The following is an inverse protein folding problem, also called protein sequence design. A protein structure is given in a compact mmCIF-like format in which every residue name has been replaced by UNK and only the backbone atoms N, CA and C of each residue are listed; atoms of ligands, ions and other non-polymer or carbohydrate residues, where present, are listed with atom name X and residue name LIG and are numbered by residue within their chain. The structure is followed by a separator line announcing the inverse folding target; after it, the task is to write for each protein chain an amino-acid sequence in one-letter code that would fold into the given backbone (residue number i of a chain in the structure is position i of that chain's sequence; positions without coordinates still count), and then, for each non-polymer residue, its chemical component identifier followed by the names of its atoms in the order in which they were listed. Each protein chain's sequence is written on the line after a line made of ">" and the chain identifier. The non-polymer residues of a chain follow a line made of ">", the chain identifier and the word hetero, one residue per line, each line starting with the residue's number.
data_IF_257376597193
#
_entry.id   IF_257376597193
#
_cell.length_a   1.000
_cell.length_b   1.000
_cell.length_c   1.000
_cell.angle_alpha   90.00
_cell.angle_beta   90.00
_cell.angle_gamma   90.00
#
_symmetry.space_group_name_H-M   'P 1'
#
loop_
_entity.id
_entity.type
_entity.pdbx_description
1 polymer ?
#
# COMPACT_ATOMS: atom_id res chain seq x y z
N UNK A 1 -0.82 14.82 7.78
CA UNK A 1 -0.96 13.51 7.82
C UNK A 1 0.60 13.43 6.88
N UNK A 2 1.23 11.80 7.02
CA UNK A 2 2.28 11.53 6.18
C UNK A 2 1.64 10.89 4.78
N UNK A 3 2.23 10.28 3.98
CA UNK A 3 2.03 10.37 2.98
C UNK A 3 1.94 8.75 2.84
N UNK A 4 0.56 8.18 2.25
CA UNK A 4 0.26 6.49 1.85
C UNK A 4 0.19 6.50 0.83
N UNK A 5 1.46 5.55 0.43
CA UNK A 5 1.36 4.58 -0.65
C UNK A 5 0.77 3.39 -0.76
N UNK A 6 -0.06 2.14 -1.50
CA UNK A 6 -0.39 1.36 -1.57
C UNK A 6 -0.32 0.93 -3.08
N UNK A 7 0.59 -0.10 -2.57
CA UNK A 7 1.16 -0.63 -4.14
C UNK A 7 0.18 -2.37 -4.13
N UNK A 8 0.06 -2.09 -5.60
CA UNK A 8 -1.35 -3.18 -5.91
C UNK A 8 -1.02 -3.27 -7.40
N UNK A 9 -2.21 -4.55 -7.63
CA UNK A 9 -1.87 -5.06 -9.38
C UNK A 9 -3.65 -5.34 -9.31
N UNK A 10 -3.71 -5.71 -11.02
CA UNK A 10 -5.07 -5.95 -11.51
C UNK A 10 -5.80 -7.34 -10.83
N UNK A 11 -6.92 -7.42 -10.54
CA UNK A 11 -7.15 -8.50 -9.83
C UNK A 11 -6.93 -9.14 -8.27
N UNK A 12 -6.60 -8.17 -8.17
CA UNK A 12 -5.72 -8.76 -6.48
C UNK A 12 -6.92 -8.46 -5.46
N UNK A 13 -7.60 -9.12 -5.13
CA UNK A 13 -9.14 -9.43 -3.98
C UNK A 13 -8.79 -8.66 -2.79
N UNK A 14 -7.11 -8.85 -2.10
CA UNK A 14 -7.08 -7.98 -0.98
C UNK A 14 -6.48 -6.71 -1.47
N UNK A 15 -5.63 -6.16 -2.13
CA UNK A 15 -5.35 -4.80 -2.64
C UNK A 15 -6.86 -4.04 -2.75
N UNK A 16 -7.51 -4.75 -3.33
CA UNK A 16 -9.17 -3.84 -3.30
C UNK A 16 -10.13 -3.84 -2.23
N UNK A 17 -9.84 -5.00 -1.39
CA UNK A 17 -10.33 -4.55 0.18
C UNK A 17 -9.53 -3.31 0.84
N UNK A 18 -8.26 -3.16 1.03
CA UNK A 18 -7.96 -2.59 1.53
C UNK A 18 -7.91 -0.98 1.03
N UNK A 19 -7.75 -1.00 -0.01
CA UNK A 19 -8.35 0.63 -1.00
C UNK A 19 -9.91 0.94 -0.20
N UNK A 20 -10.33 -0.10 -0.61
CA UNK A 20 -12.04 0.12 -0.06
C UNK A 20 -11.82 0.58 1.19
N UNK A 21 -11.17 -0.16 1.98
CA UNK A 21 -11.04 0.15 3.40
C UNK A 21 -10.85 1.77 4.04
N UNK A 22 -9.48 2.12 3.04
CA UNK A 22 -8.96 3.24 3.40
C UNK A 22 -10.04 4.24 2.58
N UNK A 23 -10.84 4.27 1.75
CA UNK A 23 -11.78 4.87 1.31
C UNK A 23 -12.89 5.17 1.97
N UNK A 24 -13.55 3.89 2.89
CA UNK A 24 -14.52 4.41 3.82
C UNK A 24 -13.91 5.14 5.23
N UNK A 25 -12.47 5.24 5.53
CA UNK A 25 -12.26 5.71 6.70
C UNK A 25 -11.82 7.35 6.15
N UNK A 26 -12.02 7.93 4.62
CA UNK A 26 -11.61 9.03 4.41
C UNK A 26 -10.47 9.25 4.26
N UNK A 27 -9.12 8.50 3.68
CA UNK A 27 -7.87 8.34 4.29
C UNK A 27 -7.27 8.75 2.66
N UNK A 28 -6.87 9.72 2.60
CA UNK A 28 -6.09 9.83 0.94
C UNK A 28 -4.80 8.68 0.92
N UNK A 29 -4.53 7.97 -0.14
CA UNK A 29 -3.66 7.32 -0.66
C UNK A 29 -3.08 7.11 -1.94
N UNK A 30 -1.55 7.03 -2.38
CA UNK A 30 -1.49 7.13 -3.92
C UNK A 30 -1.44 5.38 -4.39
N UNK A 31 -2.37 4.88 -5.11
CA UNK A 31 -2.09 3.59 -5.96
C UNK A 31 -1.18 3.81 -6.67
N UNK A 32 -0.01 2.85 -6.71
CA UNK A 32 0.80 2.03 -7.36
C UNK A 32 0.83 0.88 -7.66
N UNK A 33 0.17 0.73 -9.00
CA UNK A 33 0.03 -0.57 -9.84
C UNK A 33 1.28 -1.05 -10.19
N UNK A 34 1.86 -2.10 -10.02
CA UNK A 34 3.31 -2.19 -10.31
C UNK A 34 3.32 -3.16 -11.75
N UNK A 35 1.62 -3.14 -12.55
CA UNK A 35 1.79 -3.85 -13.68
C UNK A 35 2.16 -3.00 -14.87
N UNK A 36 1.75 -1.62 -14.20
CA UNK A 36 2.15 -0.87 -14.69
C UNK A 36 3.29 0.12 -14.48
N UNK A 37 4.03 0.13 -13.48
CA UNK A 37 4.73 1.05 -12.82
C UNK A 37 6.31 -0.10 -12.63
N UNK A 38 7.10 0.32 -13.66
CA UNK A 38 8.24 -0.75 -13.15
C UNK A 38 9.07 -0.56 -12.00
N UNK A 39 9.71 0.56 -11.86
CA UNK A 39 10.13 1.66 -10.74
C UNK A 39 9.10 0.85 -9.71
N UNK A 40 7.89 0.93 -9.36
CA UNK A 40 7.36 0.16 -8.29
C UNK A 40 7.54 -1.01 -8.05
N UNK A 41 7.80 -1.89 -8.62
CA UNK A 41 8.04 -3.20 -9.12
C UNK A 41 9.24 -3.94 -8.86
N UNK A 42 10.51 -2.92 -8.90
CA UNK A 42 11.66 -3.00 -8.50
C UNK A 42 12.03 -2.72 -7.27
N UNK A 43 11.32 -1.66 -6.53
CA UNK A 43 11.14 -2.05 -5.51
C UNK A 43 10.64 -2.56 -4.66
N UNK A 44 9.88 -3.09 -5.16
CA UNK A 44 9.36 -4.52 -4.33
C UNK A 44 10.37 -5.31 -4.56
N UNK A 45 10.75 -5.63 -5.65
CA UNK A 45 11.76 -6.83 -5.80
C UNK A 45 13.02 -6.82 -4.79
N UNK A 46 13.51 -5.19 -4.87
CA UNK A 46 14.48 -5.47 -4.05
C UNK A 46 14.32 -5.31 -2.40
N UNK A 47 13.32 -4.86 -2.13
CA UNK A 47 12.81 -5.17 -0.69
C UNK A 47 12.56 -6.51 -0.32
N UNK A 48 12.23 -7.65 -1.11
CA UNK A 48 11.98 -9.39 -1.28
C UNK A 48 10.87 -9.08 -0.47
N UNK A 49 9.76 -8.08 -1.14
CA UNK A 49 8.12 -8.01 -0.93
C UNK A 49 7.31 -8.78 -2.06
N UNK A 50 6.65 -10.25 -1.93
CA UNK A 50 6.30 -10.33 -2.73
C UNK A 50 4.69 -10.46 -2.23
N UNK A 51 4.24 -10.37 -1.62
CA UNK A 51 2.55 -10.14 -1.34
C UNK A 51 2.00 -8.67 -1.15
N UNK A 52 1.50 -9.00 -2.23
CA UNK A 52 0.43 -7.86 -1.97
C UNK A 52 -0.76 -7.80 -1.12
N UNK A 53 -1.19 -6.59 -0.80
CA UNK A 53 -0.98 -5.40 -0.56
C UNK A 53 0.36 -4.83 -0.31
N UNK A 54 1.15 -3.78 -0.57
CA UNK A 54 2.42 -3.82 0.18
C UNK A 54 2.27 -1.86 0.27
N UNK A 55 2.27 -1.79 1.46
CA UNK A 55 1.99 -0.27 2.28
C UNK A 55 3.41 0.23 2.75
N UNK A 56 3.39 1.46 2.07
CA UNK A 56 4.79 2.42 2.27
C UNK A 56 4.53 3.58 2.86
N UNK A 57 4.44 4.05 4.29
CA UNK A 57 4.40 5.76 4.64
C UNK A 57 5.69 6.31 4.71
N UNK A 58 5.89 7.67 4.42
CA UNK A 58 6.68 8.52 4.16
C UNK A 58 8.39 7.74 3.60
N UNK A 59 8.01 6.89 2.61
CA UNK A 59 8.59 6.40 1.86
C UNK A 59 9.39 4.96 2.53
N UNK A 60 8.71 4.21 3.68
CA UNK A 60 9.22 3.45 4.39
C UNK A 60 8.21 2.10 3.93
N UNK A 61 8.54 0.77 3.74
CA UNK A 61 7.22 -0.23 3.74
C UNK A 61 7.23 0.02 5.33
N UNK A 62 5.63 -0.84 5.59
CA UNK A 62 5.61 -1.12 6.77
C UNK A 62 4.83 -2.50 6.57
N UNK A 63 4.96 -2.83 7.95
CA UNK A 63 4.41 -4.74 7.63
C UNK A 63 2.61 -4.24 8.80
N UNK A 64 1.70 -4.18 8.52
CA UNK A 64 0.84 -3.99 9.15
C UNK A 64 0.39 -5.41 9.79
N UNK A 65 -0.43 -5.65 10.97
CA UNK A 65 -1.18 -7.06 11.35
C UNK A 65 -2.42 -6.56 11.74
N UNK A 66 -2.95 -5.53 10.83
CA UNK A 66 -4.32 -5.14 10.68
C UNK A 66 -4.67 -4.01 10.29
N UNK A 67 -5.83 -3.25 9.76
CA UNK A 67 -5.69 -1.99 8.96
C UNK A 67 -5.82 -0.56 10.02
N UNK A 68 -6.33 -0.44 11.01
CA UNK A 68 -6.11 0.30 11.85
C UNK A 68 -4.94 0.57 12.07
N UNK A 69 -3.42 -0.15 12.17
CA UNK A 69 -2.29 0.11 12.45
C UNK A 69 -2.05 1.50 11.26
N UNK A 70 -2.52 1.42 10.04
CA UNK A 70 -1.89 2.49 9.00
C UNK A 70 -2.54 3.77 9.50
N UNK A 71 -3.90 3.70 10.76
CA UNK A 71 -4.33 5.44 11.15
C UNK A 71 -3.09 5.73 12.62
N UNK A 72 -2.69 4.73 12.96
CA UNK A 72 -1.38 5.09 14.30
C UNK A 72 -0.40 5.82 13.10
N UNK A 73 0.38 5.08 12.77
CA UNK A 73 1.24 5.15 11.35
C UNK A 73 1.56 6.50 10.44
N UNK A 74 0.04 6.92 10.13
CA UNK A 74 0.15 8.29 9.46
C UNK A 74 -0.47 9.58 10.11
N UNK A 75 -0.23 9.16 11.59
CA UNK A 75 -0.54 10.50 12.15
C UNK A 75 0.52 11.50 12.61
#
# INVERSE_FOLDING_TARGET
>A
MKTLNVYSKPNCYKCNMLKRWLEIKGIDYNEIDISKNQEGMDKLVSSNRTSLPVVEIEDEFVDLNEYNDIIELIK
#
